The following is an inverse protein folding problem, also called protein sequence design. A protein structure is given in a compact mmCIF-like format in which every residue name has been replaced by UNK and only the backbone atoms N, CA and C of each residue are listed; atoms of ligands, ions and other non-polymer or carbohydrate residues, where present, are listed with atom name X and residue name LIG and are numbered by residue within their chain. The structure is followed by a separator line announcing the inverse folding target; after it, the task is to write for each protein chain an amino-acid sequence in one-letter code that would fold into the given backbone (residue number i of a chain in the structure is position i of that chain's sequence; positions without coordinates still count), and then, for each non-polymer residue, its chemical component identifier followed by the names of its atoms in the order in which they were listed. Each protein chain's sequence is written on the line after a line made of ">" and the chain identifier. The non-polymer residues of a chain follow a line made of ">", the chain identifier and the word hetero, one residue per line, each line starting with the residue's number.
data_IF_238830234769
#
_entry.id   IF_238830234769
#
_cell.length_a   1.000
_cell.length_b   1.000
_cell.length_c   1.000
_cell.angle_alpha   90.00
_cell.angle_beta   90.00
_cell.angle_gamma   90.00
#
_symmetry.space_group_name_H-M   'P 1'
#
loop_
_entity.id
_entity.type
_entity.pdbx_description
1 polymer ?
#
# COMPACT_ATOMS: atom_id res chain seq x y z
N UNK A 1 19.88 21.32 -11.80
CA UNK A 1 18.94 20.19 -12.73
C UNK A 1 18.46 19.38 -11.59
N UNK A 2 17.39 18.85 -11.76
CA UNK A 2 16.90 17.87 -11.25
C UNK A 2 16.80 16.65 -10.83
N UNK A 3 17.55 15.93 -10.75
CA UNK A 3 18.26 14.46 -10.63
C UNK A 3 16.99 13.49 -10.23
N UNK A 4 15.98 13.02 -10.72
CA UNK A 4 14.82 12.08 -10.54
C UNK A 4 15.36 11.23 -9.46
N UNK A 5 14.22 10.90 -8.54
CA UNK A 5 14.58 9.79 -6.99
C UNK A 5 14.94 8.63 -7.72
N UNK A 6 15.96 7.94 -7.34
CA UNK A 6 16.07 6.92 -7.93
C UNK A 6 15.29 5.03 -6.95
N UNK A 7 14.17 4.41 -7.49
CA UNK A 7 13.60 3.69 -6.69
C UNK A 7 14.65 3.20 -5.56
N UNK A 8 16.36 2.66 -5.73
CA UNK A 8 16.71 2.30 -4.49
C UNK A 8 17.32 3.10 -3.64
N UNK A 9 17.31 4.48 -3.86
CA UNK A 9 17.02 5.66 -2.51
C UNK A 9 16.26 5.29 -1.95
N UNK A 10 15.02 5.14 -1.86
CA UNK A 10 13.80 5.05 -0.95
C UNK A 10 14.24 3.70 -0.16
N UNK A 11 14.68 3.02 -0.51
CA UNK A 11 14.36 1.25 0.17
C UNK A 11 15.96 1.64 0.89
N UNK A 12 16.87 3.05 0.71
CA UNK A 12 17.88 2.53 1.69
C UNK A 12 17.67 3.78 2.94
N UNK A 13 16.56 3.97 2.92
CA UNK A 13 15.55 4.88 3.96
C UNK A 13 15.02 4.42 5.20
N UNK A 14 14.65 4.42 6.23
CA UNK A 14 14.26 3.70 7.58
C UNK A 14 13.08 4.74 7.93
N UNK A 15 11.71 4.80 7.90
CA UNK A 15 11.50 3.05 7.65
C UNK A 15 10.83 3.14 6.24
N UNK A 16 10.82 3.51 5.24
CA UNK A 16 10.55 3.67 3.60
C UNK A 16 11.03 2.01 3.44
N UNK A 17 11.79 1.95 3.75
CA UNK A 17 12.13 0.28 3.37
C UNK A 17 11.01 -0.73 3.72
N UNK A 18 10.51 -0.38 4.59
CA UNK A 18 9.69 -1.56 5.20
C UNK A 18 8.04 -1.46 3.99
N UNK A 19 8.05 -0.46 3.42
CA UNK A 19 6.59 -0.58 2.70
C UNK A 19 6.88 -1.27 1.13
N UNK A 20 5.92 -1.88 0.31
CA UNK A 20 5.92 -2.66 -0.81
C UNK A 20 6.13 -2.15 -1.68
N UNK A 21 6.81 -2.64 -2.89
CA UNK A 21 7.23 -2.14 -3.96
C UNK A 21 6.19 -1.06 -4.54
N UNK A 22 5.06 -1.43 -4.34
CA UNK A 22 3.84 -0.87 -4.92
C UNK A 22 3.51 0.92 -4.32
N UNK A 23 3.67 0.42 -2.64
CA UNK A 23 3.32 1.76 -1.99
C UNK A 23 4.90 2.79 -2.12
N UNK A 24 5.92 2.12 -2.39
CA UNK A 24 7.36 3.05 -2.65
C UNK A 24 6.98 3.76 -3.99
N UNK A 25 6.12 2.81 -4.64
CA UNK A 25 6.13 3.72 -6.37
C UNK A 25 5.35 4.68 -6.16
N UNK A 26 3.65 4.93 -5.53
CA UNK A 26 2.95 5.47 -5.36
C UNK A 26 3.40 6.78 -4.53
N UNK A 27 3.94 6.58 -3.37
CA UNK A 27 4.91 7.03 -2.36
C UNK A 27 5.79 8.02 -3.42
N UNK A 28 7.09 7.86 -4.48
CA UNK A 28 7.73 8.04 -5.01
C UNK A 28 6.92 9.14 -6.14
N UNK A 29 6.06 9.20 -6.63
CA UNK A 29 5.49 9.84 -7.74
C UNK A 29 5.37 10.98 -7.21
N UNK A 30 4.80 10.84 -5.87
CA UNK A 30 4.30 12.26 -5.18
C UNK A 30 5.73 13.12 -3.99
N UNK A 31 6.98 12.59 -4.18
CA UNK A 31 7.63 13.12 -3.38
C UNK A 31 8.98 13.58 -4.16
N UNK A 32 9.28 15.05 -3.92
CA UNK A 32 10.24 15.51 -4.70
C UNK A 32 11.48 16.03 -4.06
N UNK A 33 12.59 15.48 -4.11
CA UNK A 33 14.17 16.19 -3.21
C UNK A 33 13.97 17.70 -3.51
N UNK A 34 14.42 17.90 -2.23
CA UNK A 34 14.68 19.37 -2.31
C UNK A 34 16.39 20.28 -2.20
N UNK A 35 16.72 20.86 -2.60
CA UNK A 35 18.28 21.30 -2.56
C UNK A 35 18.05 22.35 -1.38
N UNK A 36 19.45 21.69 -0.71
CA UNK A 36 19.91 22.63 0.62
C UNK A 36 21.18 23.02 0.16
N UNK A 37 21.44 24.08 0.12
CA UNK A 37 22.68 24.56 -0.14
C UNK A 37 23.60 24.98 1.10
N UNK A 38 25.16 24.60 0.67
CA UNK A 38 26.02 24.83 1.32
C UNK A 38 25.67 26.45 2.44
N UNK A 39 25.54 26.35 3.90
CA UNK A 39 25.87 26.80 4.92
C UNK A 39 24.12 27.66 5.26
N UNK A 40 23.12 26.64 4.21
CA UNK A 40 21.71 27.10 4.49
C UNK A 40 21.06 26.52 6.25
N UNK A 41 19.98 27.03 6.54
CA UNK A 41 19.78 26.22 7.65
C UNK A 41 17.99 25.89 6.78
N UNK A 42 17.93 24.61 7.08
CA UNK A 42 16.59 24.08 7.62
C UNK A 42 15.71 24.66 8.51
N UNK A 43 14.76 25.75 7.76
CA UNK A 43 13.81 26.28 8.74
C UNK A 43 12.72 25.51 9.51
N UNK A 44 12.21 24.83 10.21
CA UNK A 44 10.81 24.36 10.44
C UNK A 44 9.73 25.10 10.47
N UNK A 45 8.64 25.16 9.39
CA UNK A 45 7.90 25.69 9.29
C UNK A 45 6.94 24.96 10.07
N UNK A 46 6.71 26.01 11.72
CA UNK A 46 5.42 25.96 12.21
C UNK A 46 5.63 24.95 13.79
N UNK A 47 4.76 25.28 14.54
CA UNK A 47 4.35 24.24 15.94
C UNK A 47 4.10 22.99 16.00
N UNK A 48 4.41 22.18 14.89
CA UNK A 48 3.80 20.84 14.47
C UNK A 48 4.89 20.65 13.56
N UNK A 49 5.76 19.38 13.04
CA UNK A 49 6.45 19.15 11.92
C UNK A 49 5.58 18.00 11.04
N UNK A 50 4.48 18.36 10.38
CA UNK A 50 3.98 17.94 9.46
C UNK A 50 4.65 16.59 8.31
N UNK A 51 5.73 17.20 8.50
CA UNK A 51 6.60 15.97 7.51
C UNK A 51 8.13 15.60 8.23
N UNK A 52 8.10 14.34 8.22
CA UNK A 52 9.58 14.00 8.51
C UNK A 52 10.78 13.91 7.09
N UNK A 53 12.19 14.66 7.96
CA UNK A 53 12.33 14.88 6.59
C UNK A 53 14.20 13.24 6.56
N UNK A 54 14.38 13.08 5.44
CA UNK A 54 15.37 12.02 5.13
C UNK A 54 16.72 12.97 4.05
N UNK A 55 17.68 12.52 4.82
CA UNK A 55 18.79 13.16 3.87
C UNK A 55 19.31 11.84 2.73
N UNK A 56 19.35 12.71 1.99
CA UNK A 56 19.81 11.63 0.18
C UNK A 56 21.24 11.72 -0.06
N UNK A 57 21.43 13.02 0.25
CA UNK A 57 23.01 13.15 -0.09
C UNK A 57 23.72 14.63 0.73
N UNK A 58 24.98 14.74 0.75
CA UNK A 58 25.76 15.46 1.47
C UNK A 58 25.93 15.24 3.00
N UNK A 59 25.81 16.23 3.42
CA UNK A 59 26.61 16.51 5.16
C UNK A 59 25.72 17.56 5.66
N UNK A 60 24.94 17.26 7.24
CA UNK A 60 24.02 18.39 7.82
C UNK A 60 24.76 17.90 9.27
N UNK A 61 25.11 19.57 9.69
CA UNK A 61 25.15 19.64 11.36
C UNK A 61 24.27 19.90 12.31
N UNK A 62 23.94 19.04 12.67
CA UNK A 62 22.24 19.08 13.79
C UNK A 62 23.05 19.71 14.85
N UNK A 63 22.07 20.56 15.75
CA UNK A 63 22.38 21.15 17.11
C UNK A 63 21.51 21.07 17.63
N UNK A 64 21.55 20.26 18.76
CA UNK A 64 20.42 20.02 19.82
C UNK A 64 19.58 20.97 20.85
N UNK A 65 19.02 20.32 21.36
CA UNK A 65 18.53 21.83 22.67
C UNK A 65 19.49 22.55 23.26
N UNK A 66 20.35 21.00 23.69
CA UNK A 66 21.91 21.47 24.82
C UNK A 66 22.87 22.50 24.27
N UNK A 67 22.76 22.76 22.73
CA UNK A 67 23.49 23.36 21.90
C UNK A 67 24.71 22.20 21.46
N UNK A 68 24.39 21.18 21.75
CA UNK A 68 26.04 20.08 21.14
C UNK A 68 25.74 20.06 19.55
N UNK A 69 26.79 20.37 18.42
CA UNK A 69 26.92 19.89 17.41
C UNK A 69 27.17 18.65 16.88
N UNK A 70 26.58 17.74 16.36
CA UNK A 70 26.63 16.56 15.71
C UNK A 70 26.54 16.40 14.22
N UNK A 71 27.41 15.90 13.90
CA UNK A 71 27.46 15.82 11.98
C UNK A 71 26.67 14.36 11.21
N UNK A 72 25.49 14.51 10.42
CA UNK A 72 24.91 13.38 10.11
C UNK A 72 25.44 13.85 8.78
N UNK A 73 25.55 11.66 8.07
CA UNK A 73 26.52 11.96 6.31
C UNK A 73 24.91 11.14 5.68
N UNK A 74 25.04 11.64 4.38
CA UNK A 74 23.94 10.59 3.97
C UNK A 74 25.21 9.08 3.31
N UNK A 75 23.81 8.17 3.60
CA UNK A 75 24.65 6.68 3.26
C UNK A 75 25.15 5.81 4.63
N UNK A 76 25.37 6.48 5.66
CA UNK A 76 25.82 6.39 6.52
C UNK A 76 24.53 5.78 7.31
N UNK A 77 24.89 4.97 8.37
CA UNK A 77 23.36 4.34 9.53
C UNK A 77 22.70 4.93 9.80
N UNK A 78 23.23 6.07 10.72
CA UNK A 78 22.45 7.04 11.12
C UNK A 78 21.94 8.07 9.71
N UNK A 79 22.50 8.33 8.90
CA UNK A 79 22.11 9.13 7.74
C UNK A 79 20.73 8.54 7.07
N UNK A 80 20.44 7.33 6.93
CA UNK A 80 19.56 5.95 6.53
C UNK A 80 18.07 7.14 7.33
N UNK A 81 18.00 7.14 8.79
CA UNK A 81 17.19 7.55 9.75
C UNK A 81 16.73 9.06 9.16
N UNK A 82 15.11 9.29 9.02
CA UNK A 82 14.79 10.10 9.03
C UNK A 82 15.29 11.16 10.55
N UNK A 83 15.65 12.58 10.29
CA UNK A 83 15.90 13.46 10.51
C UNK A 83 14.80 13.54 12.14
N UNK A 84 15.67 13.53 13.49
CA UNK A 84 14.97 13.19 14.87
C UNK A 84 14.45 14.91 14.94
N UNK A 85 13.39 14.85 15.03
CA UNK A 85 12.57 16.42 14.90
C UNK A 85 12.41 16.73 16.24
N UNK A 86 12.16 16.09 17.49
CA UNK A 86 11.85 16.97 18.75
C UNK A 86 13.19 16.72 19.63
N UNK A 87 14.41 17.15 19.17
CA UNK A 87 15.73 17.49 19.59
C UNK A 87 16.55 18.43 19.37
N UNK A 88 16.25 19.10 17.80
CA UNK A 88 16.95 20.00 17.14
C UNK A 88 16.20 21.69 16.91
N UNK A 89 17.34 21.92 17.61
CA UNK A 89 17.13 23.42 17.43
C UNK A 89 17.19 24.26 16.10
N UNK A 90 18.63 23.31 15.09
CA UNK A 90 19.12 24.36 14.23
C UNK A 90 19.35 22.75 13.49
N UNK A 91 19.44 22.85 11.72
CA UNK A 91 20.11 22.03 11.09
C UNK A 91 20.56 22.68 9.89
N UNK A 92 21.93 22.67 9.49
CA UNK A 92 22.48 23.65 8.76
C UNK A 92 23.69 22.29 7.70
N UNK A 93 22.89 22.83 6.76
CA UNK A 93 24.00 22.09 5.44
C UNK A 93 25.86 22.93 5.40
N UNK A 94 26.31 21.36 5.69
CA UNK A 94 27.90 21.69 5.80
C UNK A 94 28.10 21.97 4.15
N UNK A 95 27.91 21.28 3.24
CA UNK A 95 27.69 21.09 1.97
C UNK A 95 26.35 21.15 1.00
N UNK A 96 26.45 21.13 -0.14
CA UNK A 96 25.15 20.62 -1.06
C UNK A 96 24.64 19.51 -0.62
N UNK A 97 23.62 20.06 -0.22
CA UNK A 97 22.50 18.27 0.20
C UNK A 97 20.93 18.25 -0.74
N UNK A 98 20.31 17.68 -0.40
CA UNK A 98 19.78 16.70 -1.00
C UNK A 98 18.72 16.00 -0.06
N UNK A 99 17.42 16.64 0.58
CA UNK A 99 16.22 16.27 1.43
C UNK A 99 15.34 15.57 0.72
N UNK A 100 14.85 14.70 1.62
CA UNK A 100 13.25 14.49 1.15
C UNK A 100 12.44 14.85 2.11
N UNK A 101 11.19 15.54 2.15
CA UNK A 101 10.15 15.66 2.77
C UNK A 101 9.13 14.64 2.78
N UNK A 102 8.79 13.77 3.82
CA UNK A 102 7.68 12.80 3.82
C UNK A 102 6.49 13.73 4.40
N UNK A 103 5.12 13.83 4.32
CA UNK A 103 4.36 14.28 5.03
C UNK A 103 3.84 13.25 6.38
N UNK A 104 4.20 12.84 7.77
CA UNK A 104 4.12 12.78 9.11
C UNK A 104 2.85 11.66 9.00
N UNK A 105 1.62 12.54 8.73
CA UNK A 105 -0.10 11.62 8.09
C UNK A 105 0.02 10.70 7.34
N UNK A 106 0.71 11.08 6.09
CA UNK A 106 0.71 9.95 5.06
C UNK A 106 1.96 8.59 5.56
N UNK A 107 3.25 9.16 6.27
CA UNK A 107 3.59 7.95 6.36
C UNK A 107 3.10 6.96 7.42
N UNK A 108 2.72 7.66 8.35
CA UNK A 108 2.07 6.53 9.53
C UNK A 108 0.84 6.29 8.89
N UNK A 109 0.15 6.29 8.28
CA UNK A 109 -1.24 6.01 7.49
C UNK A 109 -0.42 4.84 6.86
N UNK A 110 0.59 5.21 6.25
CA UNK A 110 1.73 3.87 5.23
C UNK A 110 2.38 2.69 6.06
N UNK A 111 2.44 2.93 7.42
CA UNK A 111 3.24 2.57 8.21
C UNK A 111 2.47 1.38 9.10
N UNK A 112 1.52 2.60 9.55
CA UNK A 112 -0.09 1.64 10.74
C UNK A 112 -0.42 0.25 10.04
N UNK A 113 -0.70 0.41 8.05
CA UNK A 113 -0.84 -0.38 7.73
C UNK A 113 -0.33 -2.25 7.67
N UNK A 114 0.99 -1.23 8.10
CA UNK A 114 1.88 -3.04 8.46
C UNK A 114 1.72 -3.57 9.77
N UNK A 115 1.50 -2.73 10.36
CA UNK A 115 1.11 -2.98 12.36
C UNK A 115 -0.23 -3.42 12.72
N UNK A 116 -1.09 -3.05 12.33
CA UNK A 116 -2.41 -3.20 12.07
C UNK A 116 -2.65 -4.85 11.47
N UNK A 117 -1.94 -5.18 10.28
CA UNK A 117 -2.06 -6.05 9.72
C UNK A 117 -1.16 -7.49 10.02
N UNK A 118 -0.21 -7.36 11.04
CA UNK A 118 0.48 -8.19 11.41
C UNK A 118 -0.09 -8.85 13.32
N UNK A 119 -0.78 -7.35 13.27
CA UNK A 119 -1.54 -8.42 15.04
C UNK A 119 -2.76 -8.64 14.59
N UNK A 120 -3.68 -8.33 13.38
CA UNK A 120 -4.75 -8.97 12.77
C UNK A 120 -4.55 -10.24 12.60
N UNK A 121 -3.64 -10.29 11.69
CA UNK A 121 -2.67 -12.21 11.49
C UNK A 121 -2.45 -12.30 12.80
N UNK A 122 -2.10 -12.40 13.81
CA UNK A 122 -1.50 -12.51 15.08
C UNK A 122 -2.73 -13.31 15.62
N UNK A 123 -3.58 -12.43 15.79
CA UNK A 123 -4.97 -12.79 16.31
C UNK A 123 -5.54 -14.19 15.73
N UNK A 124 -5.89 -13.64 14.64
CA UNK A 124 -6.52 -14.89 13.60
C UNK A 124 -6.20 -16.33 13.18
N UNK A 125 -4.70 -15.89 13.74
CA UNK A 125 -3.97 -17.66 14.08
C UNK A 125 -3.82 -17.97 15.00
N UNK A 126 -4.29 -17.26 16.24
CA UNK A 126 -4.45 -17.51 17.30
C UNK A 126 -5.89 -18.81 17.54
N UNK A 127 -7.07 -18.31 16.39
CA UNK A 127 -8.30 -18.97 16.25
C UNK A 127 -7.90 -20.37 15.82
N UNK A 128 -6.61 -21.05 15.09
CA UNK A 128 -6.64 -22.22 14.53
C UNK A 128 -6.71 -22.42 13.70
N UNK A 129 -7.32 -21.79 12.64
CA UNK A 129 -7.98 -22.42 11.53
C UNK A 129 -7.37 -21.68 10.08
N UNK A 130 -7.27 -20.08 10.20
CA UNK A 130 -7.57 -18.88 9.49
C UNK A 130 -6.29 -18.84 8.60
N UNK A 131 -4.43 -18.61 9.59
CA UNK A 131 -4.04 -18.03 9.03
C UNK A 131 -3.47 -18.81 7.91
N UNK A 132 -2.91 -19.83 7.30
CA UNK A 132 -2.31 -20.49 5.93
C UNK A 132 -3.06 -19.58 4.75
N UNK A 133 -3.98 -19.44 5.13
CA UNK A 133 -5.30 -19.00 3.76
C UNK A 133 -5.07 -17.59 3.68
N UNK A 134 -5.12 -17.19 4.71
CA UNK A 134 -4.64 -15.55 5.19
C UNK A 134 -4.13 -14.91 4.38
N UNK A 135 -2.53 -15.26 4.52
CA UNK A 135 -1.49 -14.62 4.28
C UNK A 135 -1.61 -14.26 2.53
N UNK A 136 -1.73 -15.09 1.17
CA UNK A 136 -2.33 -14.85 -0.09
C UNK A 136 -3.41 -13.80 -0.42
N UNK A 137 -4.24 -14.21 0.69
CA UNK A 137 -5.75 -12.88 0.44
C UNK A 137 -5.26 -11.88 0.62
N UNK A 138 -4.60 -11.40 1.93
CA UNK A 138 -4.63 -10.40 2.66
C UNK A 138 -3.23 -9.42 1.64
N UNK A 139 -1.97 -10.42 0.98
CA UNK A 139 -1.51 -9.80 -0.08
C UNK A 139 -1.81 -8.99 -1.39
N UNK A 140 -3.12 -9.63 -1.72
CA UNK A 140 -3.60 -9.44 -3.13
C UNK A 140 -4.09 -7.99 -3.25
N UNK A 141 -3.53 -7.21 -4.36
CA UNK A 141 -3.60 -5.63 -4.37
C UNK A 141 -5.25 -4.90 -4.11
N UNK A 142 -6.17 -5.87 -4.01
CA UNK A 142 -7.79 -5.30 -3.38
C UNK A 142 -7.57 -5.35 -2.05
N UNK A 143 -7.07 -6.13 -1.06
CA UNK A 143 -7.07 -5.75 0.09
C UNK A 143 -6.46 -4.80 0.83
N UNK A 144 -5.20 -5.13 -0.24
CA UNK A 144 -4.18 -3.74 0.08
C UNK A 144 -5.00 -2.28 0.27
N UNK A 145 -5.62 -2.11 -0.27
CA UNK A 145 -6.65 -0.77 -0.04
C UNK A 145 -7.76 -0.71 0.81
N UNK A 146 -8.17 -1.92 1.59
CA UNK A 146 -9.33 -2.27 2.71
C UNK A 146 -8.50 -1.71 3.63
N UNK A 147 -8.86 -0.78 5.21
CA UNK A 147 -8.43 -0.34 6.12
C UNK A 147 -8.18 -1.37 6.97
N UNK A 148 -7.08 -1.64 7.83
CA UNK A 148 -6.87 -3.10 8.32
C UNK A 148 -8.28 -3.01 9.97
N UNK A 149 -8.66 -2.21 10.09
CA UNK A 149 -9.91 -2.09 11.00
C UNK A 149 -11.06 -2.85 10.45
N UNK A 150 -11.12 -3.07 9.32
CA UNK A 150 -12.48 -3.27 8.80
C UNK A 150 -12.16 -4.83 7.74
N UNK A 151 -10.90 -5.59 7.94
CA UNK A 151 -10.27 -6.46 7.63
C UNK A 151 -11.04 -7.51 8.18
N UNK A 152 -11.15 -7.64 10.11
CA UNK A 152 -11.76 -8.27 10.35
C UNK A 152 -13.45 -8.64 10.18
N UNK A 153 -13.97 -7.09 9.97
CA UNK A 153 -15.38 -7.19 9.58
C UNK A 153 -16.06 -8.20 8.29
N UNK A 154 -14.90 -7.63 7.58
CA UNK A 154 -14.72 -8.19 6.35
C UNK A 154 -14.81 -9.78 6.24
N UNK A 155 -13.57 -10.33 6.86
CA UNK A 155 -13.56 -11.77 6.79
C UNK A 155 -14.70 -12.32 7.68
N UNK A 156 -15.55 -11.34 8.59
CA UNK A 156 -17.03 -11.86 9.19
C UNK A 156 -18.05 -12.00 8.12
N UNK A 157 -17.73 -11.29 7.04
CA UNK A 157 -18.74 -11.45 5.65
C UNK A 157 -18.89 -12.39 4.74
N UNK A 158 -17.38 -13.28 4.67
CA UNK A 158 -16.99 -13.97 3.80
C UNK A 158 -17.44 -14.96 3.88
N UNK A 159 -17.72 -15.53 3.10
CA UNK A 159 -19.31 -16.91 3.23
C UNK A 159 -18.32 -18.62 2.31
N UNK A 160 -17.64 -19.40 2.93
CA UNK A 160 -17.52 -20.22 2.01
C UNK A 160 -18.35 -20.73 1.51
N UNK A 161 -17.98 -21.30 0.04
CA UNK A 161 -18.59 -21.97 -0.72
C UNK A 161 -17.58 -23.02 -1.18
N UNK A 162 -17.85 -24.77 -1.36
CA UNK A 162 -17.74 -25.92 -1.66
C UNK A 162 -18.08 -26.04 -3.20
N UNK A 163 -17.28 -26.30 -3.96
CA UNK A 163 -17.28 -26.47 -5.35
C UNK A 163 -16.55 -27.70 -6.15
N UNK A 164 -16.96 -28.67 -7.07
CA UNK A 164 -16.74 -29.05 -7.48
C UNK A 164 -15.83 -28.92 -8.76
N UNK A 165 -14.93 -30.09 -9.41
CA UNK A 165 -14.30 -29.61 -10.96
C UNK A 165 -15.26 -29.50 -11.54
N UNK A 166 -15.08 -28.16 -12.60
CA UNK A 166 -16.05 -28.27 -14.09
C UNK A 166 -16.95 -27.22 -13.48
N UNK A 167 -17.08 -27.10 -12.07
CA UNK A 167 -18.15 -26.37 -11.67
C UNK A 167 -18.23 -24.40 -12.02
N UNK A 168 -19.46 -24.20 -12.79
CA UNK A 168 -19.55 -22.60 -13.22
C UNK A 168 -19.74 -21.69 -12.21
N UNK A 169 -18.64 -20.76 -11.79
CA UNK A 169 -19.30 -19.77 -10.54
C UNK A 169 -19.18 -18.26 -11.36
N UNK A 170 -18.22 -17.76 -12.18
CA UNK A 170 -18.72 -16.44 -12.85
C UNK A 170 -18.88 -16.93 -14.30
N UNK A 171 -20.29 -16.17 -15.10
CA UNK A 171 -20.28 -16.46 -16.53
C UNK A 171 -19.92 -14.93 -17.22
N UNK A 172 -19.68 -14.77 -17.94
CA UNK A 172 -19.37 -13.45 -18.93
C UNK A 172 -21.13 -13.19 -19.51
N UNK A 173 -20.96 -11.49 -19.30
CA UNK A 173 -22.13 -11.12 -19.84
C UNK A 173 -22.91 -10.72 -18.48
N UNK A 174 -22.61 -11.58 -17.31
CA UNK A 174 -23.80 -11.69 -16.21
C UNK A 174 -23.53 -9.73 -15.09
N UNK A 175 -24.11 -9.82 -14.51
CA UNK A 175 -24.45 -9.35 -13.97
C UNK A 175 -23.22 -9.32 -12.86
N UNK A 176 -22.65 -8.27 -11.93
CA UNK A 176 -21.91 -8.43 -11.04
C UNK A 176 -22.41 -8.14 -9.30
N UNK A 177 -23.32 -9.26 -8.73
CA UNK A 177 -23.35 -8.98 -7.54
C UNK A 177 -22.48 -9.28 -6.47
N UNK A 178 -21.44 -9.93 -6.36
CA UNK A 178 -20.58 -10.20 -5.73
C UNK A 178 -18.96 -10.59 -6.43
N UNK A 179 -17.54 -11.00 -5.46
CA UNK A 179 -16.49 -11.18 -5.80
C UNK A 179 -15.67 -12.44 -5.20
N UNK A 180 -15.01 -13.02 -5.33
CA UNK A 180 -14.26 -14.68 -4.70
C UNK A 180 -13.20 -14.65 -4.46
N UNK A 181 -13.00 -15.62 -3.88
CA UNK A 181 -11.37 -15.60 -3.39
C UNK A 181 -11.23 -16.81 -3.08
N UNK A 182 -10.04 -17.63 -3.94
CA UNK A 182 -9.93 -18.58 -3.74
C UNK A 182 -9.74 -19.35 -2.89
N UNK A 183 -9.44 -20.39 -2.20
CA UNK A 183 -9.58 -20.59 -0.81
C UNK A 183 -8.40 -22.30 -1.25
N UNK A 184 -9.17 -22.87 -2.31
CA UNK A 184 -8.35 -24.51 -2.50
C UNK A 184 -8.75 -24.65 -3.50
N UNK A 185 -8.04 -25.40 -4.10
CA UNK A 185 -8.00 -25.88 -5.66
C UNK A 185 -7.39 -24.92 -6.55
N UNK A 186 -8.25 -25.15 -7.90
CA UNK A 186 -7.82 -24.25 -8.92
C UNK A 186 -8.56 -24.37 -9.99
N UNK A 187 -8.93 -22.82 -10.60
CA UNK A 187 -10.14 -22.39 -11.35
C UNK A 187 -9.65 -21.22 -12.94
N UNK A 188 -10.07 -21.70 -13.87
CA UNK A 188 -9.60 -20.73 -15.40
C UNK A 188 -10.89 -19.78 -15.23
N UNK A 189 -9.72 -18.82 -16.28
CA UNK A 189 -10.64 -17.36 -16.15
C UNK A 189 -10.71 -18.13 -17.91
N UNK A 190 -11.75 -17.83 -18.37
CA UNK A 190 -11.77 -18.32 -19.97
C UNK A 190 -13.26 -16.70 -20.44
N UNK A 191 -12.85 -16.60 -21.38
CA UNK A 191 -13.74 -15.40 -22.51
C UNK A 191 -13.86 -16.18 -23.81
N UNK A 192 -15.53 -15.56 -24.44
CA UNK A 192 -15.33 -16.00 -25.48
C UNK A 192 -16.78 -17.46 -24.87
N UNK A 193 -17.64 -18.10 -26.05
CA UNK A 193 -18.39 -19.02 -25.96
C UNK A 193 -18.33 -19.98 -27.18
N UNK A 194 -18.24 -21.09 -26.65
CA UNK A 194 -18.47 -22.41 -27.77
C UNK A 194 -16.77 -22.60 -28.41
N UNK A 195 -17.08 -22.47 -29.63
CA UNK A 195 -15.46 -22.73 -30.48
C UNK A 195 -15.03 -21.45 -30.50
N UNK A 196 -14.76 -20.03 -29.87
CA UNK A 196 -13.98 -19.05 -29.57
C UNK A 196 -13.99 -19.13 -28.34
N UNK A 197 -14.24 -19.63 -27.56
CA UNK A 197 -14.01 -20.08 -25.89
C UNK A 197 -12.51 -19.96 -25.92
N UNK A 198 -11.64 -18.79 -25.21
CA UNK A 198 -9.97 -18.95 -24.72
C UNK A 198 -9.65 -18.95 -23.47
N UNK A 199 -8.81 -19.72 -23.12
CA UNK A 199 -8.39 -19.48 -21.79
C UNK A 199 -7.40 -18.17 -21.28
N UNK A 200 -7.66 -17.66 -20.21
CA UNK A 200 -7.08 -16.38 -20.13
C UNK A 200 -6.02 -15.79 -19.19
N UNK A 201 -6.34 -17.15 -18.00
CA UNK A 201 -5.96 -17.70 -17.10
C UNK A 201 -6.19 -18.72 -16.02
N UNK A 202 -5.19 -18.98 -15.58
CA UNK A 202 -5.80 -20.05 -14.37
C UNK A 202 -5.44 -19.46 -13.25
N UNK A 203 -6.37 -19.96 -12.05
CA UNK A 203 -5.60 -19.15 -10.33
C UNK A 203 -6.01 -20.44 -9.66
N UNK A 204 -4.98 -19.51 -9.07
CA UNK A 204 -4.04 -20.43 -7.92
C UNK A 204 -4.55 -19.88 -6.36
N UNK A 205 -4.58 -20.76 -5.34
CA UNK A 205 -5.05 -20.49 -3.68
C UNK A 205 -4.55 -18.99 -3.78
N UNK A 206 -5.19 -18.18 -3.45
CA UNK A 206 -4.74 -16.58 -3.40
C UNK A 206 -5.70 -15.69 -4.24
N UNK A 207 -6.12 -16.17 -5.15
CA UNK A 207 -6.54 -15.46 -6.24
C UNK A 207 -7.82 -14.76 -5.53
N UNK A 208 -7.93 -13.53 -6.24
CA UNK A 208 -9.40 -12.64 -5.87
C UNK A 208 -10.12 -12.80 -7.53
N UNK A 209 -10.98 -12.78 -7.81
CA UNK A 209 -11.92 -12.48 -9.11
C UNK A 209 -13.37 -12.21 -9.03
N UNK A 210 -13.91 -11.45 -10.07
CA UNK A 210 -14.67 -11.09 -9.96
C UNK A 210 -15.32 -9.50 -9.72
N UNK A 211 -14.22 -8.98 -8.92
CA UNK A 211 -14.04 -7.81 -8.45
C UNK A 211 -14.61 -6.22 -9.31
N UNK A 212 -14.15 -6.68 -10.90
CA UNK A 212 -13.36 -5.87 -11.85
C UNK A 212 -15.54 -5.33 -12.27
N UNK A 213 -16.42 -6.28 -11.80
CA UNK A 213 -17.50 -5.72 -12.36
C UNK A 213 -18.21 -5.42 -11.34
N UNK A 214 -17.28 -5.29 -9.74
CA UNK A 214 -18.41 -4.30 -9.02
C UNK A 214 -17.58 -3.16 -8.84
N UNK A 215 -16.50 -3.17 -9.43
CA UNK A 215 -15.69 -1.37 -9.10
C UNK A 215 -16.03 -0.55 -10.20
N UNK A 216 -16.27 -1.40 -12.09
CA UNK A 216 -16.93 -0.89 -12.83
C UNK A 216 -17.84 -0.43 -12.91
N UNK A 217 -18.96 -1.40 -12.16
CA UNK A 217 -20.45 -1.80 -12.73
C UNK A 217 -20.91 -1.86 -13.90
N UNK A 218 -20.07 -2.68 -14.38
CA UNK A 218 -20.03 -3.67 -15.32
C UNK A 218 -20.92 -4.99 -15.31
N UNK A 219 -20.74 -5.36 -16.40
CA UNK A 219 -20.96 -7.47 -16.33
C UNK A 219 -19.87 -7.74 -16.38
N UNK A 220 -19.87 -9.08 -16.16
CA UNK A 220 -18.55 -10.14 -16.20
C UNK A 220 -18.17 -9.82 -17.39
N UNK A 221 -16.63 -9.57 -17.28
CA UNK A 221 -15.96 -9.51 -18.29
C UNK A 221 -15.38 -10.94 -19.30
N UNK A 222 -15.61 -11.79 -18.26
CA UNK A 222 -14.89 -13.43 -18.33
C UNK A 222 -15.86 -14.11 -17.53
N UNK A 223 -15.78 -15.46 -18.15
CA UNK A 223 -16.53 -16.75 -17.07
C UNK A 223 -15.04 -17.29 -16.24
N UNK A 224 -15.85 -17.67 -15.29
CA UNK A 224 -14.94 -18.62 -14.39
C UNK A 224 -15.33 -19.61 -14.11
N UNK A 225 -14.58 -20.88 -13.73
CA UNK A 225 -15.07 -22.54 -13.80
C UNK A 225 -13.77 -23.51 -13.07
N UNK A 226 -14.44 -24.08 -11.75
CA UNK A 226 -13.06 -24.93 -11.47
C UNK A 226 -12.75 -25.84 -12.40
N UNK A 227 -11.37 -26.00 -12.19
CA UNK A 227 -10.35 -27.17 -12.48
C UNK A 227 -10.70 -28.26 -12.32
N UNK A 228 -10.60 -28.40 -10.40
CA UNK A 228 -10.39 -28.97 -9.40
C UNK A 228 -11.42 -28.72 -8.16
N UNK A 229 -11.38 -29.47 -7.58
CA UNK A 229 -12.55 -29.44 -6.10
C UNK A 229 -11.45 -28.57 -5.51
N UNK A 230 -12.96 -27.69 -4.78
CA UNK A 230 -12.12 -26.90 -3.79
C UNK A 230 -13.04 -25.81 -3.44
N UNK A 231 -12.53 -24.36 -2.50
CA UNK A 231 -13.64 -24.02 -2.33
C UNK A 231 -13.07 -22.44 -1.99
N UNK A 232 -14.48 -21.79 -2.56
CA UNK A 232 -13.84 -20.37 -2.89
C UNK A 232 -14.57 -19.77 -1.13
N UNK A 233 -14.31 -18.25 -1.49
CA UNK A 233 -14.40 -17.01 -0.35
C UNK A 233 -15.86 -16.53 -0.88
N UNK A 234 -17.13 -16.59 -0.66
CA UNK A 234 -17.53 -15.17 -1.45
C UNK A 234 -18.16 -14.10 -0.87
N UNK A 235 -17.76 -12.89 -1.41
CA UNK A 235 -18.37 -11.64 -0.46
C UNK A 235 -19.13 -10.62 -1.61
N UNK A 236 -20.35 -10.39 -0.92
CA UNK A 236 -21.44 -9.87 -1.67
C UNK A 236 -20.74 -7.97 -1.92
N UNK A 237 -21.40 -7.39 -3.19
CA UNK A 237 -21.30 -6.28 -3.85
C UNK A 237 -21.30 -5.42 -2.65
N UNK A 238 -22.50 -5.36 -1.72
CA UNK A 238 -23.07 -4.56 -0.67
C UNK A 238 -22.25 -4.50 0.24
N UNK A 239 -20.86 -5.73 0.88
CA UNK A 239 -20.58 -5.72 1.50
C UNK A 239 -18.72 -4.87 1.52
N UNK A 240 -18.91 -5.35 0.19
CA UNK A 240 -17.81 -5.34 -0.82
C UNK A 240 -17.54 -3.54 -1.00
N UNK A 241 -18.45 -2.79 -1.23
CA UNK A 241 -18.32 -1.26 -1.43
C UNK A 241 -18.49 -0.88 -0.28
N UNK A 242 -19.01 -1.39 0.65
CA UNK A 242 -18.70 -0.71 2.19
C UNK A 242 -17.61 -0.85 2.72
N UNK A 243 -16.93 -1.71 2.85
CA UNK A 243 -15.52 -1.98 2.75
C UNK A 243 -14.63 -0.80 2.02
N UNK A 244 -14.51 -0.51 1.00
CA UNK A 244 -14.32 0.38 -0.14
C UNK A 244 -14.61 2.08 0.41
N UNK A 245 -15.80 2.30 0.44
CA UNK A 245 -16.34 3.29 0.77
C UNK A 245 -15.68 4.11 2.18
N UNK A 246 -15.35 3.60 3.37
CA UNK A 246 -14.57 4.00 4.28
C UNK A 246 -13.55 5.35 3.41
N UNK A 247 -13.16 4.95 2.46
CA UNK A 247 -11.79 5.69 1.92
C UNK A 247 -12.45 6.96 0.89
N UNK A 248 -13.68 6.86 0.37
CA UNK A 248 -13.85 8.63 -0.86
C UNK A 248 -14.69 9.07 -0.09
N UNK A 249 -13.86 9.73 0.61
CA UNK A 249 -13.97 11.32 1.01
C UNK A 249 -12.92 12.20 0.35
N UNK A 250 -13.42 13.03 -0.54
CA UNK A 250 -13.19 14.52 -1.06
C UNK A 250 -11.60 14.30 -2.09
N UNK A 251 -12.07 14.34 -2.80
CA UNK A 251 -10.71 15.47 -3.83
C UNK A 251 -11.19 17.32 -3.27
N UNK A 252 -10.15 17.52 -2.96
CA UNK A 252 -10.10 18.95 -2.86
C UNK A 252 -9.17 19.27 -2.76
N UNK A 253 -8.25 20.25 -3.95
CA UNK A 253 -7.26 21.06 -4.10
C UNK A 253 -5.73 20.31 -3.29
N UNK A 254 -4.92 21.52 -4.00
CA UNK A 254 -4.30 22.91 -3.96
C UNK A 254 -3.52 22.74 -5.02
N UNK A 255 -3.58 24.34 -5.95
CA UNK A 255 -2.72 24.61 -6.95
C UNK A 255 -2.17 26.20 -6.21
N UNK A 256 -0.64 26.37 -6.29
CA UNK A 256 -0.07 27.12 -6.30
C UNK A 256 0.77 27.63 -4.23
N UNK A 257 1.94 27.28 -4.32
CA UNK A 257 2.52 28.52 -3.60
C UNK A 257 3.24 29.40 -4.68
N UNK A 258 3.38 30.97 -3.93
CA UNK A 258 4.06 31.96 -4.96
C UNK A 258 5.70 31.46 -5.29
N UNK A 259 5.81 31.79 -6.15
CA UNK A 259 7.42 32.32 -6.85
C UNK A 259 7.46 33.43 -5.98
N UNK A 260 8.87 33.63 -5.62
CA UNK A 260 9.71 34.67 -5.48
C UNK A 260 10.60 34.63 -6.23
#
# INVERSE_FOLDING_TARGET
>A
MNNPLHPDQLRNLIPLNTLSPRQLWELRARLAPQPLAAGQVLEYVGAQPSARYFLLSGSLALVDDEGHESRLRAGTPAGCHSLPQSRLQHVRALEDCRLLAVDNSELERLLSWRQAHQDVLLQLSMDGELGDWLEPLLDNPLFAQVPPANIRSMLQRLVAVELCAGQPLLQEGEAGDCCYFLKSGRAAVTKGTGAERQLLAELEPGACFGEEALLEDRPRNASVSMLEDGCVLRLARADFLELLKRRWSARSAWTRWPTC
#
